data_IF_214366115169
#
_entry.id   IF_214366115169
#
_cell.length_a   1.000
_cell.length_b   1.000
_cell.length_c   1.000
_cell.angle_alpha   90.00
_cell.angle_beta   90.00
_cell.angle_gamma   90.00
#
_symmetry.space_group_name_H-M   'P 1'
#
loop_
_entity.id
_entity.type
_entity.pdbx_description
1 polymer ?
#
# COMPACT_ATOMS: atom_id res chain seq x y z
N UNK A 1 -3.62 47.49 -40.73
CA UNK A 1 -1.67 46.49 -40.99
C UNK A 1 -1.35 46.39 -39.30
N UNK A 2 -1.46 47.24 -38.21
CA UNK A 2 -0.76 46.88 -36.95
C UNK A 2 -2.00 46.67 -35.98
N UNK A 3 -3.10 46.06 -36.14
CA UNK A 3 -4.00 45.81 -35.70
C UNK A 3 -4.09 43.96 -35.99
N UNK A 4 -4.06 43.69 -37.28
CA UNK A 4 -3.42 42.38 -37.63
C UNK A 4 -2.08 41.90 -37.18
N UNK A 5 -1.32 42.42 -36.85
CA UNK A 5 0.00 42.60 -36.63
C UNK A 5 -0.31 42.28 -34.31
N UNK A 6 -0.82 43.06 -34.33
CA UNK A 6 -1.52 42.90 -32.59
C UNK A 6 -2.18 41.90 -32.73
N UNK A 7 -3.17 41.06 -33.45
CA UNK A 7 -4.01 39.77 -33.27
C UNK A 7 -2.65 38.91 -33.35
N UNK A 8 -2.29 39.06 -33.87
CA UNK A 8 -0.75 37.61 -34.38
C UNK A 8 -0.28 37.63 -33.09
N UNK A 9 0.78 38.31 -32.52
CA UNK A 9 1.51 38.69 -31.32
C UNK A 9 0.38 37.86 -30.06
N UNK A 10 -0.97 38.13 -29.69
CA UNK A 10 -1.95 37.55 -29.10
C UNK A 10 -2.09 35.89 -29.45
N UNK A 11 -2.05 35.57 -30.55
CA UNK A 11 -1.93 34.08 -30.90
C UNK A 11 -0.78 33.46 -30.21
N UNK A 12 0.39 34.05 -30.79
CA UNK A 12 1.49 33.02 -30.46
C UNK A 12 1.46 33.52 -29.11
N UNK A 13 1.23 34.31 -27.57
CA UNK A 13 1.43 34.05 -26.41
C UNK A 13 1.13 32.49 -25.50
N UNK A 14 2.40 31.74 -25.68
CA UNK A 14 2.01 30.22 -25.05
C UNK A 14 1.56 30.33 -23.78
N UNK A 15 -0.07 29.86 -23.64
CA UNK A 15 -0.77 29.69 -22.40
C UNK A 15 0.57 28.88 -21.36
N UNK A 16 0.94 28.54 -20.33
CA UNK A 16 1.57 27.88 -19.74
C UNK A 16 0.46 27.10 -19.25
N UNK A 17 0.63 25.82 -19.48
CA UNK A 17 -0.44 24.71 -19.57
C UNK A 17 -0.30 24.48 -17.72
N UNK A 18 -0.86 25.16 -16.93
CA UNK A 18 -1.42 25.10 -15.99
C UNK A 18 -1.49 23.26 -15.01
N UNK A 19 -1.50 22.60 -16.03
CA UNK A 19 -2.07 20.90 -15.51
C UNK A 19 -0.98 20.35 -15.47
N UNK A 20 0.28 20.75 -16.13
CA UNK A 20 1.55 20.22 -16.08
C UNK A 20 2.23 20.37 -14.85
N UNK A 21 3.13 18.76 -14.17
CA UNK A 21 3.96 19.65 -12.88
C UNK A 21 4.91 20.45 -12.98
N UNK A 22 5.37 20.94 -11.75
CA UNK A 22 6.82 21.70 -12.02
C UNK A 22 7.58 20.95 -13.18
N UNK A 23 8.46 21.82 -13.83
CA UNK A 23 9.54 20.86 -14.52
C UNK A 23 10.49 20.41 -14.02
N UNK A 24 10.94 20.87 -12.36
CA UNK A 24 11.61 20.57 -11.48
C UNK A 24 11.14 19.35 -10.71
N UNK A 25 9.93 18.51 -10.81
CA UNK A 25 9.29 17.65 -10.66
C UNK A 25 10.29 16.16 -11.43
N UNK A 26 10.41 15.67 -10.62
CA UNK A 26 10.59 14.63 -11.86
C UNK A 26 9.62 13.52 -12.41
N UNK A 27 9.81 13.39 -13.16
CA UNK A 27 8.54 12.15 -13.80
C UNK A 27 8.38 10.69 -13.13
N UNK A 28 7.14 10.55 -12.95
CA UNK A 28 6.80 9.46 -12.08
C UNK A 28 7.67 8.01 -12.67
N UNK A 29 7.63 8.13 -13.54
CA UNK A 29 8.25 6.85 -14.83
C UNK A 29 9.67 6.87 -14.27
N UNK A 30 10.71 7.92 -13.97
CA UNK A 30 11.88 7.90 -13.89
C UNK A 30 11.95 7.68 -12.37
N UNK A 31 10.91 7.64 -11.30
CA UNK A 31 11.00 7.47 -9.88
C UNK A 31 10.63 6.41 -9.68
N UNK A 32 9.80 5.62 -10.16
CA UNK A 32 10.00 4.00 -9.85
C UNK A 32 10.48 3.20 -10.46
N UNK A 33 11.95 4.00 -11.03
CA UNK A 33 12.75 2.92 -11.73
C UNK A 33 14.10 2.82 -10.73
N UNK A 34 13.73 4.07 -9.35
CA UNK A 34 14.98 4.48 -8.03
C UNK A 34 15.04 3.26 -7.86
N UNK A 35 16.08 2.62 -7.25
CA UNK A 35 16.66 1.78 -6.63
C UNK A 35 16.31 2.66 -5.15
N UNK A 36 15.49 2.14 -3.97
CA UNK A 36 15.38 2.52 -2.97
C UNK A 36 16.30 1.59 -2.34
N UNK A 37 17.89 2.01 -2.09
CA UNK A 37 18.61 1.15 -0.91
C UNK A 37 18.41 1.76 0.07
N UNK A 38 18.37 3.04 0.98
CA UNK A 38 17.81 3.34 2.09
C UNK A 38 16.46 2.44 2.64
N UNK A 39 16.80 1.25 3.46
CA UNK A 39 15.76 0.52 4.35
C UNK A 39 15.31 1.94 5.20
N UNK A 40 13.74 1.74 5.55
CA UNK A 40 13.60 2.97 6.55
C UNK A 40 12.82 1.14 7.43
N UNK A 41 12.79 1.93 8.98
CA UNK A 41 12.25 1.11 10.32
C UNK A 41 11.19 0.93 9.97
N UNK A 42 10.18 -0.64 10.18
CA UNK A 42 8.55 -0.88 9.75
C UNK A 42 7.98 0.13 10.88
N UNK A 43 8.76 0.25 12.09
CA UNK A 43 8.03 0.36 13.25
C UNK A 43 7.76 1.93 14.04
N UNK A 44 8.70 2.55 13.44
CA UNK A 44 9.71 4.42 13.53
C UNK A 44 9.76 4.68 12.43
N UNK A 45 9.84 4.52 11.31
CA UNK A 45 10.26 5.18 9.65
C UNK A 45 11.50 6.01 9.50
N UNK A 46 12.34 5.83 10.23
CA UNK A 46 13.72 6.26 10.88
C UNK A 46 14.64 5.30 9.85
N UNK A 47 15.53 6.28 9.17
CA UNK A 47 16.27 5.31 7.86
C UNK A 47 17.22 4.50 8.84
N UNK A 48 17.47 3.18 8.16
CA UNK A 48 18.08 1.89 8.85
C UNK A 48 19.19 1.16 7.36
N UNK A 49 20.35 0.70 8.42
CA UNK A 49 21.11 0.54 7.40
C UNK A 49 20.38 -1.37 7.14
N UNK A 50 21.03 -1.83 6.04
CA UNK A 50 21.04 -3.48 6.02
C UNK A 50 21.11 -4.37 7.20
N UNK A 51 22.00 -3.92 8.13
CA UNK A 51 22.15 -4.84 8.55
C UNK A 51 21.99 -4.98 10.17
N UNK A 52 21.25 -3.17 9.58
CA UNK A 52 20.27 -3.26 11.68
C UNK A 52 18.87 -3.77 10.80
N UNK A 53 18.45 -3.40 9.63
CA UNK A 53 17.43 -4.14 8.95
C UNK A 53 17.20 -5.45 9.24
N UNK A 54 18.69 -6.79 9.37
CA UNK A 54 18.40 -7.75 8.92
C UNK A 54 18.17 -8.48 10.77
N UNK A 55 19.19 -7.39 11.42
CA UNK A 55 18.76 -7.33 13.33
C UNK A 55 17.91 -7.28 13.28
N UNK A 56 16.80 -6.27 13.32
CA UNK A 56 15.55 -5.99 13.28
C UNK A 56 14.40 -7.28 12.79
N UNK A 57 14.97 -7.34 11.82
CA UNK A 57 13.90 -8.93 11.15
C UNK A 57 14.17 -9.88 11.69
N UNK A 58 15.18 -10.03 12.87
CA UNK A 58 14.99 -11.59 13.66
C UNK A 58 14.68 -11.00 14.81
N UNK A 59 14.91 -10.38 15.40
CA UNK A 59 14.11 -9.86 16.45
C UNK A 59 12.89 -9.76 16.80
N UNK A 60 11.98 -9.23 15.25
CA UNK A 60 10.76 -8.96 14.81
C UNK A 60 9.78 -10.84 14.72
N UNK A 61 10.72 -11.84 14.47
CA UNK A 61 10.80 -13.03 13.86
C UNK A 61 10.79 -13.96 15.59
N UNK A 62 11.88 -13.96 16.39
CA UNK A 62 11.59 -14.30 17.29
C UNK A 62 10.22 -14.28 18.76
N UNK A 63 9.49 -12.95 18.24
CA UNK A 63 8.42 -12.95 19.19
C UNK A 63 6.88 -13.12 18.47
N UNK A 64 7.09 -13.50 16.90
CA UNK A 64 5.85 -14.25 16.36
C UNK A 64 5.68 -15.87 16.91
N UNK A 65 4.40 -16.01 16.75
CA UNK A 65 4.12 -17.78 17.20
C UNK A 65 3.83 -18.04 15.88
N UNK A 66 4.89 -19.07 16.10
CA UNK A 66 5.17 -20.54 14.71
C UNK A 66 3.96 -20.34 14.06
N UNK A 67 2.39 -20.52 14.68
CA UNK A 67 0.67 -20.26 14.04
C UNK A 67 0.30 -18.91 14.57
N UNK A 68 -0.09 -18.18 13.52
CA UNK A 68 -0.89 -17.09 14.00
C UNK A 68 -2.03 -17.35 14.42
N UNK A 69 -2.51 -18.75 14.25
CA UNK A 69 -3.56 -18.68 15.22
C UNK A 69 -3.31 -19.20 16.64
N UNK A 70 -2.23 -19.11 17.10
CA UNK A 70 -1.71 -19.44 18.71
C UNK A 70 -1.72 -18.04 19.29
N UNK A 71 -2.01 -16.47 18.73
CA UNK A 71 -1.81 -15.66 18.95
C UNK A 71 -3.41 -15.22 19.44
N UNK A 72 -4.62 -16.25 19.41
CA UNK A 72 -6.11 -16.07 19.96
C UNK A 72 -5.96 -17.17 20.76
N UNK A 73 -6.89 -16.81 21.65
CA UNK A 73 -7.75 -17.44 22.80
C UNK A 73 -7.92 -18.78 22.69
N UNK A 74 -7.70 -19.55 23.35
CA UNK A 74 -8.87 -21.22 22.86
C UNK A 74 -9.71 -21.23 22.73
N UNK A 75 -10.48 -20.73 23.60
CA UNK A 75 -12.33 -19.99 23.23
C UNK A 75 -12.42 -19.66 22.46
N UNK A 76 -11.35 -18.65 21.78
CA UNK A 76 -11.93 -17.60 20.77
C UNK A 76 -12.42 -18.59 19.00
N UNK A 77 -10.36 -19.26 19.23
CA UNK A 77 -10.28 -20.05 18.63
C UNK A 77 -11.24 -21.72 18.30
N UNK A 78 -12.30 -22.12 19.05
CA UNK A 78 -13.24 -23.21 19.46
C UNK A 78 -14.39 -22.25 18.60
N UNK A 79 -14.77 -21.51 19.17
CA UNK A 79 -16.06 -20.15 18.78
C UNK A 79 -15.83 -20.17 17.18
N UNK A 80 -14.93 -19.49 16.31
CA UNK A 80 -14.63 -19.60 15.05
C UNK A 80 -14.79 -20.77 14.61
N UNK A 81 -14.13 -21.78 15.16
CA UNK A 81 -14.16 -23.52 14.31
C UNK A 81 -15.66 -23.71 14.01
N UNK A 82 -16.72 -23.25 15.64
CA UNK A 82 -18.30 -23.54 15.21
C UNK A 82 -19.00 -23.26 14.22
N UNK A 83 -18.15 -21.45 14.12
CA UNK A 83 -19.11 -20.71 12.71
C UNK A 83 -18.52 -21.47 11.56
N UNK A 84 -16.87 -21.57 11.09
CA UNK A 84 -17.29 -22.47 10.36
C UNK A 84 -17.57 -23.55 9.78
N UNK A 85 -17.61 -24.74 10.93
CA UNK A 85 -18.54 -25.98 10.69
C UNK A 85 -19.75 -25.16 10.22
N UNK A 86 -20.84 -24.54 10.99
CA UNK A 86 -21.87 -23.83 10.71
C UNK A 86 -22.30 -23.36 9.34
N UNK A 87 -21.37 -22.40 8.59
CA UNK A 87 -21.15 -21.74 7.80
C UNK A 87 -21.09 -23.11 6.22
N UNK A 88 -20.22 -24.34 6.65
CA UNK A 88 -20.50 -25.94 5.86
C UNK A 88 -21.04 -26.32 5.80
N UNK A 89 -22.67 -26.22 6.90
CA UNK A 89 -23.70 -27.04 6.90
C UNK A 89 -24.80 -26.36 6.33
N UNK A 90 -24.59 -24.66 6.22
CA UNK A 90 -25.28 -24.09 5.52
C UNK A 90 -25.25 -24.09 4.13
N UNK A 91 -23.98 -24.30 3.69
CA UNK A 91 -23.59 -23.93 2.15
C UNK A 91 -23.96 -25.84 1.43
N UNK A 92 -23.72 -27.47 2.72
CA UNK A 92 -23.56 -28.03 1.77
C UNK A 92 -25.38 -28.49 1.70
N UNK A 93 -25.96 -28.24 3.01
CA UNK A 93 -27.30 -28.33 3.35
C UNK A 93 -28.43 -27.48 3.68
N UNK A 94 -28.25 -26.45 2.52
CA UNK A 94 -29.32 -25.17 1.99
C UNK A 94 -30.86 -25.48 2.77
N UNK A 95 -31.50 -26.83 2.97
CA UNK A 95 -32.71 -26.79 3.52
C UNK A 95 -32.88 -27.62 4.81
N UNK A 96 -31.65 -27.38 5.82
CA UNK A 96 -31.60 -27.62 7.04
C UNK A 96 -32.05 -26.73 8.17
N UNK A 97 -32.76 -26.48 8.68
CA UNK A 97 -33.05 -25.48 9.56
C UNK A 97 -31.99 -25.26 10.86
N UNK A 98 -31.11 -25.00 10.99
CA UNK A 98 -30.20 -24.44 11.54
C UNK A 98 -29.80 -23.33 12.06
N UNK A 99 -30.66 -23.03 13.23
CA UNK A 99 -30.72 -21.64 14.13
C UNK A 99 -29.36 -21.35 14.34
#
# INVERSE_FOLDING_TARGET
MKSALLAFLVLTSAIPAVALPPPEDQPEEVARTEIITEARSPLDNKPLNAAEYAALQEQLQEGQPVNPRDSVSPELRRTIGLLRLRRLIKTVFPFIPIR
#
